data_IF_198631538073
#
_entry.id   IF_198631538073
#
_cell.length_a   1.000
_cell.length_b   1.000
_cell.length_c   1.000
_cell.angle_alpha   90.00
_cell.angle_beta   90.00
_cell.angle_gamma   90.00
#
_symmetry.space_group_name_H-M   'P 1'
#
loop_
_entity.id
_entity.type
_entity.pdbx_description
1 polymer ?
#
# COMPACT_ATOMS: atom_id res chain seq x y z
N UNK A 1 15.94 -17.76 11.57
CA UNK A 1 15.25 -17.02 10.90
C UNK A 1 14.11 -17.69 10.87
N UNK A 2 12.71 -16.55 11.23
CA UNK A 2 11.62 -17.18 11.62
C UNK A 2 11.02 -17.44 10.31
N UNK A 3 10.74 -18.78 9.74
CA UNK A 3 9.91 -18.96 8.70
C UNK A 3 8.67 -18.50 9.00
N UNK A 4 8.05 -17.31 8.64
CA UNK A 4 7.15 -16.76 8.03
C UNK A 4 5.79 -18.10 7.32
N UNK A 5 4.61 -17.87 8.21
CA UNK A 5 3.60 -18.96 7.05
C UNK A 5 3.35 -17.72 6.02
N UNK A 6 3.14 -19.26 4.92
CA UNK A 6 2.37 -18.07 3.66
C UNK A 6 1.30 -17.55 4.02
N UNK A 7 0.10 -17.78 4.59
CA UNK A 7 -0.64 -16.87 5.20
C UNK A 7 -0.34 -15.78 6.33
N UNK A 8 0.68 -15.94 6.52
CA UNK A 8 1.58 -14.57 6.96
C UNK A 8 2.02 -13.37 6.46
N UNK A 9 2.51 -14.23 5.24
CA UNK A 9 2.41 -13.29 3.85
C UNK A 9 1.47 -12.51 3.08
N UNK A 10 0.49 -13.30 2.72
CA UNK A 10 -0.39 -12.68 2.76
C UNK A 10 -1.47 -11.66 3.38
N UNK A 11 -1.50 -11.81 4.77
CA UNK A 11 -1.71 -10.71 5.66
C UNK A 11 -1.54 -9.84 5.68
N UNK A 12 0.53 -9.77 5.70
CA UNK A 12 1.08 -8.76 5.94
C UNK A 12 0.47 -7.85 4.28
N UNK A 13 0.54 -8.73 3.11
CA UNK A 13 0.37 -8.30 2.00
C UNK A 13 -0.83 -7.45 1.92
N UNK A 14 -1.83 -8.16 2.02
CA UNK A 14 -3.30 -7.33 2.04
C UNK A 14 -3.21 -5.85 3.20
N UNK A 15 -2.39 -5.76 4.64
CA UNK A 15 -2.22 -4.71 5.24
C UNK A 15 -1.69 -4.04 4.16
N UNK A 16 -0.34 -4.32 3.70
CA UNK A 16 0.00 -3.15 2.79
C UNK A 16 -0.29 -2.51 1.74
N UNK A 17 -1.43 -3.72 1.10
CA UNK A 17 -2.56 -2.90 0.21
C UNK A 17 -3.69 -1.80 0.75
N UNK A 18 -4.29 -1.89 1.97
CA UNK A 18 -5.15 -1.37 2.24
C UNK A 18 -4.10 0.09 3.09
N UNK A 19 -2.63 -0.08 3.74
CA UNK A 19 -2.53 1.22 3.61
C UNK A 19 -1.93 2.38 2.33
N UNK A 20 -1.61 1.45 1.48
CA UNK A 20 -1.47 2.03 0.15
C UNK A 20 -2.84 2.55 -0.36
N UNK A 21 -3.83 2.50 0.02
CA UNK A 21 -5.57 2.72 -0.41
C UNK A 21 -6.00 3.74 0.41
N UNK A 22 -5.27 3.77 1.76
CA UNK A 22 -5.44 4.94 2.54
C UNK A 22 -5.08 6.01 2.54
N UNK A 23 -3.66 6.14 1.94
CA UNK A 23 -1.94 6.77 1.77
C UNK A 23 -3.03 7.67 0.35
N UNK A 24 -3.64 6.92 -0.29
CA UNK A 24 -4.33 7.58 -1.92
C UNK A 24 -5.42 8.25 -1.29
N UNK A 25 -6.23 7.61 -0.69
CA UNK A 25 -7.33 8.66 -0.38
C UNK A 25 -7.03 10.11 0.59
N UNK A 26 -6.02 9.90 1.56
CA UNK A 26 -6.24 11.50 2.38
C UNK A 26 -4.56 11.75 1.98
N UNK A 27 -4.10 11.60 1.17
CA UNK A 27 -2.99 12.39 0.21
C UNK A 27 -3.37 12.90 -0.87
N UNK A 28 -4.37 12.04 -1.20
CA UNK A 28 -4.72 12.36 -2.86
C UNK A 28 -6.39 12.80 -3.18
N UNK A 29 -7.04 12.01 -2.56
CA UNK A 29 -8.53 12.49 -2.89
C UNK A 29 -8.96 13.98 -1.82
N UNK A 30 -8.73 13.29 -0.35
CA UNK A 30 -9.33 14.15 0.43
C UNK A 30 -8.90 15.38 0.17
N UNK A 31 -7.49 16.25 -0.09
CA UNK A 31 -6.71 17.61 -0.31
C UNK A 31 -7.65 18.09 -1.40
N UNK A 32 -7.96 17.56 -2.63
CA UNK A 32 -9.09 17.87 -3.41
C UNK A 32 -10.28 18.28 -3.44
N UNK A 33 -10.57 17.81 -2.37
CA UNK A 33 -12.07 17.95 -2.30
C UNK A 33 -12.31 18.94 -1.47
N UNK A 34 -11.11 19.20 -0.40
CA UNK A 34 -10.84 20.11 0.66
C UNK A 34 -10.46 21.58 0.16
N UNK A 35 -10.49 22.04 -0.74
CA UNK A 35 -9.32 22.65 -1.59
C UNK A 35 -8.47 23.06 -0.79
N UNK A 36 -7.51 22.02 -0.56
CA UNK A 36 -5.81 22.03 0.38
C UNK A 36 -5.05 21.28 -0.66
N UNK A 37 -5.09 21.41 -2.58
CA UNK A 37 -4.53 20.62 -2.71
C UNK A 37 -2.85 21.08 -2.90
N UNK A 38 -2.17 19.99 -2.96
CA UNK A 38 -0.57 20.77 -3.13
C UNK A 38 -0.30 19.45 -3.85
N UNK A 39 0.30 19.64 -4.64
CA UNK A 39 1.05 19.35 -6.20
C UNK A 39 2.34 18.20 -5.50
N UNK A 40 2.96 18.29 -4.92
CA UNK A 40 3.90 18.19 -4.03
C UNK A 40 3.49 16.80 -2.94
N UNK A 41 2.26 16.94 -2.08
CA UNK A 41 1.74 16.43 -1.24
C UNK A 41 1.23 15.09 -2.19
N UNK A 42 0.49 15.07 -3.46
CA UNK A 42 -0.31 14.44 -4.44
C UNK A 42 0.92 13.37 -4.70
N UNK A 43 1.45 13.97 -5.17
CA UNK A 43 2.83 13.03 -5.96
C UNK A 43 3.76 12.45 -4.87
N UNK A 44 3.94 12.94 -3.73
CA UNK A 44 4.56 12.29 -2.66
C UNK A 44 4.01 11.29 -2.21
N UNK A 45 2.10 11.13 -2.22
CA UNK A 45 1.15 10.39 -1.97
C UNK A 45 1.27 9.11 -3.01
N UNK A 46 1.28 9.63 -4.28
CA UNK A 46 1.11 8.76 -5.44
C UNK A 46 2.39 7.66 -5.31
N UNK A 47 3.67 8.36 -4.98
CA UNK A 47 4.40 7.84 -4.87
C UNK A 47 4.72 6.30 -3.64
N UNK A 48 4.35 6.92 -2.54
CA UNK A 48 3.99 5.83 -1.31
C UNK A 48 3.05 5.02 -1.72
N UNK A 49 1.62 5.43 -2.65
CA UNK A 49 0.48 4.14 -3.13
C UNK A 49 1.61 3.14 -3.95
N UNK A 50 2.17 3.83 -4.97
CA UNK A 50 2.62 2.76 -5.67
C UNK A 50 3.66 2.13 -5.11
N UNK A 51 4.22 2.29 -4.34
CA UNK A 51 4.94 1.36 -3.29
C UNK A 51 4.79 0.38 -2.84
N UNK A 52 3.72 0.89 -1.52
CA UNK A 52 3.12 0.08 -0.58
C UNK A 52 2.30 -1.10 -1.52
N UNK A 53 1.60 -0.27 -2.54
CA UNK A 53 0.75 -1.57 -3.72
C UNK A 53 1.98 -2.52 -4.21
N UNK A 54 2.59 -2.07 -4.83
CA UNK A 54 3.78 -3.33 -5.12
C UNK A 54 4.39 -4.24 -4.00
N UNK A 55 4.86 -3.65 -2.83
CA UNK A 55 5.14 -4.42 -1.67
C UNK A 55 4.24 -5.31 -1.73
N UNK A 56 3.20 -4.70 -1.39
CA UNK A 56 1.74 -5.97 -0.98
C UNK A 56 1.47 -7.03 -1.91
N UNK A 57 1.50 -6.47 -3.49
CA UNK A 57 1.50 -7.59 -4.22
C UNK A 57 2.01 -8.69 -3.99
N UNK A 58 3.96 -8.14 -4.43
CA UNK A 58 4.89 -8.93 -3.55
C UNK A 58 4.87 -9.87 -2.37
N UNK A 59 4.57 -9.55 -1.49
CA UNK A 59 3.98 -10.58 -0.67
C UNK A 59 3.24 -11.29 -0.78
N UNK A 60 2.17 -11.07 -1.74
CA UNK A 60 0.62 -11.93 -1.40
C UNK A 60 0.78 -13.06 -2.51
N UNK A 61 1.83 -12.58 -3.57
CA UNK A 61 2.85 -13.70 -4.62
C UNK A 61 3.50 -14.95 -3.91
N UNK A 62 4.42 -14.24 -3.05
CA UNK A 62 5.04 -14.88 -2.24
C UNK A 62 4.06 -15.88 -1.60
N UNK A 63 3.59 -15.38 -1.10
CA UNK A 63 2.30 -16.32 0.48
C UNK A 63 1.48 -16.88 -0.81
N UNK A 64 1.57 -17.14 -1.59
CA UNK A 64 0.67 -18.17 -2.90
C UNK A 64 2.11 -19.04 -3.43
N UNK A 65 2.84 -18.85 -3.76
CA UNK A 65 4.18 -19.46 -4.10
C UNK A 65 4.79 -20.41 -3.12
N UNK A 66 4.94 -19.98 -1.99
CA UNK A 66 5.39 -20.71 -0.67
C UNK A 66 4.18 -21.81 0.05
N UNK A 67 3.10 -21.63 -0.15
CA UNK A 67 2.21 -22.35 0.65
C UNK A 67 1.07 -23.36 -0.50
#
# INVERSE_FOLDING_TARGET
>A
MSNFSPKSYQEVGRAFINIATATFILGTIQPIFSGKFSLIVAFGSLFLFGTFLYVGIKLIDRGERDG
#
